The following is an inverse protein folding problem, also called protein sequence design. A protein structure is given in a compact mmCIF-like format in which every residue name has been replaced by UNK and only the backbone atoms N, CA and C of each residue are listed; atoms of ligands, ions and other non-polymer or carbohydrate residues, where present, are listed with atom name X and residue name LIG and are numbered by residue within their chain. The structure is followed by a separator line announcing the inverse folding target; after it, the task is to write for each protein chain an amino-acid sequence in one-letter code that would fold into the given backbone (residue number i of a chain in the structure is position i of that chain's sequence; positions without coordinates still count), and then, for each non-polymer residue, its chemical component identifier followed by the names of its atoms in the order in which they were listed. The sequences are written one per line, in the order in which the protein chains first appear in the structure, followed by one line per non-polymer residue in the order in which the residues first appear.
data_IF_767362964304
#
_entry.id   IF_767362964304
#
_cell.length_a   1.000
_cell.length_b   1.000
_cell.length_c   1.000
_cell.angle_alpha   90.00
_cell.angle_beta   90.00
_cell.angle_gamma   90.00
#
_symmetry.space_group_name_H-M   'P 1'
#
loop_
_entity.id
_entity.type
_entity.pdbx_description
1 polymer ?
#
# COMPACT_ATOMS: atom_id res chain seq x y z
N UNK A 1 -0.58 10.20 -5.72
CA UNK A 1 -0.14 9.10 -5.86
C UNK A 1 0.03 8.25 -7.57
N UNK A 2 -1.23 8.88 -8.55
CA UNK A 2 -1.20 8.50 -9.60
C UNK A 2 -0.12 8.82 -10.81
N UNK A 3 0.55 9.84 -10.33
CA UNK A 3 1.51 10.19 -11.38
C UNK A 3 2.89 9.68 -10.66
N UNK A 4 2.96 9.19 -9.69
CA UNK A 4 4.22 8.64 -9.14
C UNK A 4 3.62 7.36 -9.74
N UNK A 5 2.61 6.70 -9.58
CA UNK A 5 2.41 5.19 -10.47
C UNK A 5 2.60 5.21 -12.00
N UNK A 6 2.38 6.55 -13.06
CA UNK A 6 2.57 6.07 -14.41
C UNK A 6 4.17 6.26 -14.71
N UNK A 7 4.49 7.51 -13.78
CA UNK A 7 6.86 7.39 -13.38
C UNK A 7 7.05 5.78 -13.54
N UNK A 8 6.72 4.98 -12.11
CA UNK A 8 7.12 4.05 -12.11
C UNK A 8 6.41 3.01 -13.55
N UNK A 9 5.18 3.13 -13.84
CA UNK A 9 4.73 1.99 -14.81
C UNK A 9 5.74 2.24 -16.24
N UNK A 10 6.12 3.36 -16.44
CA UNK A 10 6.60 3.99 -17.07
C UNK A 10 8.50 4.08 -17.46
N UNK A 11 9.06 3.09 -16.35
CA UNK A 11 10.41 2.74 -16.03
C UNK A 11 11.39 3.88 -15.65
N UNK A 12 10.61 5.15 -15.26
CA UNK A 12 11.42 6.54 -15.28
C UNK A 12 11.93 6.30 -13.98
N UNK A 13 11.40 5.76 -12.62
CA UNK A 13 11.83 5.40 -11.20
C UNK A 13 11.06 4.61 -10.38
N UNK A 14 11.73 3.82 -9.57
CA UNK A 14 11.03 3.04 -8.75
C UNK A 14 10.54 4.37 -7.71
N UNK A 15 8.60 3.81 -7.87
CA UNK A 15 7.63 4.67 -7.26
C UNK A 15 7.22 3.85 -5.90
N UNK A 16 7.16 4.65 -4.90
CA UNK A 16 6.77 4.28 -3.48
C UNK A 16 5.69 5.32 -2.76
N UNK A 17 4.82 4.53 -2.39
CA UNK A 17 3.94 5.57 -1.70
C UNK A 17 3.62 5.00 0.25
N UNK A 18 3.65 6.00 0.49
CA UNK A 18 2.97 5.99 2.12
C UNK A 18 1.49 6.13 2.55
N UNK A 19 1.19 4.63 2.96
CA UNK A 19 -0.39 4.79 2.72
C UNK A 19 -1.20 4.81 3.99
N UNK A 20 -1.71 5.75 4.49
CA UNK A 20 -2.58 6.30 5.58
C UNK A 20 -3.99 5.33 5.58
N UNK A 21 -4.49 5.04 6.44
CA UNK A 21 -6.09 3.61 6.22
C UNK A 21 -6.06 4.07 8.16
N UNK A 22 -7.47 3.96 8.23
CA UNK A 22 -8.05 3.58 9.27
C UNK A 22 -7.62 2.50 9.91
N UNK A 23 -7.07 2.94 11.61
CA UNK A 23 -6.02 2.26 11.95
C UNK A 23 -6.32 2.19 13.53
N UNK A 24 -6.93 1.15 13.95
CA UNK A 24 -7.87 0.64 15.24
C UNK A 24 -6.51 0.14 16.55
N UNK A 25 -6.00 -1.05 16.22
CA UNK A 25 -5.05 -1.51 17.27
C UNK A 25 -3.30 -0.77 16.92
N UNK A 26 -3.02 -0.78 15.71
CA UNK A 26 -1.58 -0.50 15.58
C UNK A 26 -0.37 -1.30 15.56
N UNK A 27 -1.25 -2.52 15.85
CA UNK A 27 -0.42 -3.77 16.34
C UNK A 27 -0.58 -5.32 14.99
N UNK A 28 -1.22 -4.92 14.02
CA UNK A 28 -1.81 -6.35 13.58
C UNK A 28 -2.95 -7.34 14.12
N UNK A 29 -3.47 -6.88 15.09
CA UNK A 29 -4.16 -7.70 15.89
C UNK A 29 -5.31 -7.41 15.29
N UNK A 30 -5.84 -6.34 15.09
CA UNK A 30 -7.30 -6.07 14.68
C UNK A 30 -8.03 -6.29 13.37
N UNK A 31 -6.31 -6.39 12.17
CA UNK A 31 -6.80 -6.21 10.87
C UNK A 31 -7.66 -5.03 10.21
N UNK A 32 -7.73 -3.78 11.61
CA UNK A 32 -8.45 -2.73 10.83
C UNK A 32 -7.80 -1.69 9.97
N UNK A 33 -6.03 -1.75 9.72
CA UNK A 33 -5.51 -1.56 8.75
C UNK A 33 -5.42 -2.26 7.29
N UNK A 34 -6.12 -3.31 7.06
CA UNK A 34 -5.52 -3.65 5.89
C UNK A 34 -5.86 -3.01 4.60
N UNK A 35 -5.21 -3.29 3.68
CA UNK A 35 -4.68 -2.81 2.34
C UNK A 35 -4.81 -3.71 1.16
N UNK A 36 -5.49 -3.31 0.58
CA UNK A 36 -5.66 -4.73 -0.67
C UNK A 36 -4.30 -4.61 -1.59
N UNK A 37 -4.05 -5.84 -1.93
CA UNK A 37 -3.00 -6.35 -2.84
C UNK A 37 -3.09 -5.80 -4.47
N UNK A 38 -2.08 -5.69 -5.26
CA UNK A 38 -2.63 -5.23 -6.70
C UNK A 38 -2.41 -6.82 -6.70
N UNK A 39 -3.92 -7.16 -8.16
CA UNK A 39 -4.45 -8.18 -8.29
C UNK A 39 -5.33 -8.89 -7.79
N UNK A 40 -5.44 -8.68 -6.33
CA UNK A 40 -6.88 -9.45 -5.42
C UNK A 40 -6.56 -10.49 -5.07
N UNK A 41 -5.10 -10.82 -4.77
CA UNK A 41 -4.15 -11.97 -3.92
C UNK A 41 -3.62 -11.70 -2.45
N UNK A 42 -4.99 -10.87 -1.80
CA UNK A 42 -5.04 -11.18 -0.55
C UNK A 42 -5.15 -9.14 0.21
N UNK A 43 -4.21 -9.20 1.49
CA UNK A 43 -4.12 -7.60 1.91
C UNK A 43 -2.68 -7.81 2.66
N UNK A 44 -2.55 -6.43 2.64
CA UNK A 44 -0.94 -5.93 3.83
C UNK A 44 -2.25 -5.58 5.20
N UNK A 45 -1.58 -5.74 5.86
CA UNK A 45 -1.69 -5.32 7.37
C UNK A 45 -0.64 -3.46 7.26
N UNK A 46 -1.20 -2.73 7.38
CA UNK A 46 -0.56 -1.08 6.82
C UNK A 46 0.70 -1.34 8.00
N UNK A 47 0.05 -1.45 9.53
CA UNK A 47 0.85 -1.62 10.71
C UNK A 47 1.62 -2.40 10.68
N UNK A 48 2.12 -3.34 9.91
CA UNK A 48 3.03 -4.32 10.00
C UNK A 48 3.84 -4.50 8.96
N UNK A 49 3.38 -3.98 7.84
CA UNK A 49 3.93 -4.55 6.40
C UNK A 49 3.84 -3.22 6.00
N UNK A 50 3.65 -2.23 6.56
CA UNK A 50 3.56 -0.50 5.47
C UNK A 50 4.15 -0.08 6.77
N UNK A 51 3.88 1.10 6.62
CA UNK A 51 3.21 2.17 5.91
C UNK A 51 3.81 2.20 4.56
N UNK A 52 4.84 2.16 3.95
CA UNK A 52 5.71 2.60 3.10
C UNK A 52 5.59 0.90 1.70
N UNK A 53 4.92 1.35 0.90
CA UNK A 53 4.94 0.38 -0.15
C UNK A 53 5.21 0.67 -1.66
N UNK A 54 5.82 -0.30 -2.73
CA UNK A 54 5.93 -0.07 -4.09
C UNK A 54 4.80 0.03 -4.34
N UNK A 55 4.53 1.01 -5.48
CA UNK A 55 3.31 1.99 -5.78
C UNK A 55 2.66 0.62 -6.88
N UNK A 56 3.50 -0.49 -7.11
CA UNK A 56 2.93 -1.60 -7.99
C UNK A 56 2.35 -2.28 -7.33
N UNK A 57 2.41 -2.66 -6.10
CA UNK A 57 2.34 -3.61 -5.03
C UNK A 57 0.51 -3.86 -4.43
N UNK A 58 0.24 -2.41 -3.84
CA UNK A 58 -1.15 -1.97 -3.37
C UNK A 58 -1.97 -1.35 -4.29
N UNK A 59 -3.34 -1.64 -4.03
CA UNK A 59 -4.31 -0.94 -4.31
C UNK A 59 -4.40 0.78 -3.64
N UNK A 60 -4.65 1.37 -4.65
CA UNK A 60 -4.34 2.98 -3.92
C UNK A 60 -5.76 3.18 -4.29
N UNK A 61 -6.86 3.62 -2.83
CA UNK A 61 -7.78 4.36 -3.01
C UNK A 61 -8.13 5.42 -3.85
#
# INVERSE_FOLDING_TARGET
ARHVKELDAGGATVGFVFLEVPMACGMGHCHGCAAEKQGGNGYFLVCKEGPHFPVSEVVIP
#
